data_IF_996924931724
#
_entry.id   IF_996924931724
#
_cell.length_a   1.000
_cell.length_b   1.000
_cell.length_c   1.000
_cell.angle_alpha   90.00
_cell.angle_beta   90.00
_cell.angle_gamma   90.00
#
_symmetry.space_group_name_H-M   'P 1'
#
loop_
_entity.id
_entity.type
_entity.pdbx_description
1 polymer ?
#
# COMPACT_ATOMS: atom_id res chain seq x y z
N UNK A 1 -31.53 -55.80 -5.90
CA UNK A 1 -31.92 -56.10 -7.32
C UNK A 1 -32.64 -54.17 -7.26
N UNK A 2 -32.30 -53.42 -8.41
CA UNK A 2 -31.13 -53.89 -9.78
C UNK A 2 -30.24 -52.66 -9.36
N UNK A 3 -29.04 -52.93 -10.23
CA UNK A 3 -28.13 -51.64 -9.90
C UNK A 3 -28.20 -52.02 -11.96
N UNK A 4 -27.60 -50.68 -12.36
CA UNK A 4 -27.79 -50.50 -14.26
C UNK A 4 -26.43 -49.88 -13.84
N UNK A 5 -25.55 -50.44 -14.44
CA UNK A 5 -23.87 -49.75 -14.94
C UNK A 5 -23.86 -50.11 -16.15
N UNK A 6 -23.69 -48.74 -16.84
CA UNK A 6 -22.74 -49.00 -18.53
C UNK A 6 -21.46 -48.23 -18.88
N UNK A 7 -20.99 -49.12 -19.58
CA UNK A 7 -19.62 -48.88 -19.47
C UNK A 7 -19.56 -49.03 -21.08
N UNK A 8 -18.67 -47.75 -22.22
CA UNK A 8 -17.97 -47.79 -22.75
C UNK A 8 -18.39 -48.80 -23.98
N UNK A 9 -17.90 -47.77 -25.07
CA UNK A 9 -16.78 -48.01 -26.01
C UNK A 9 -15.86 -46.97 -26.36
N UNK A 10 -14.59 -47.18 -26.30
CA UNK A 10 -12.83 -45.63 -26.95
C UNK A 10 -12.95 -47.04 -28.49
N UNK A 11 -13.11 -45.62 -29.26
CA UNK A 11 -12.70 -45.55 -30.77
C UNK A 11 -11.44 -44.89 -31.31
N UNK A 12 -10.39 -45.21 -31.35
CA UNK A 12 -9.46 -44.67 -31.76
C UNK A 12 -9.72 -44.80 -33.18
N UNK A 13 -9.38 -43.22 -33.69
CA UNK A 13 -8.45 -43.15 -35.73
C UNK A 13 -7.73 -41.94 -35.88
N UNK A 14 -6.73 -42.65 -35.44
CA UNK A 14 -5.81 -41.64 -37.04
C UNK A 14 -5.70 -40.09 -36.92
N UNK A 15 -4.21 -39.30 -37.04
CA UNK A 15 -4.04 -38.25 -37.30
C UNK A 15 -3.82 -38.20 -38.60
N UNK A 16 -3.49 -36.86 -39.71
CA UNK A 16 -2.98 -36.70 -40.52
C UNK A 16 -1.87 -36.06 -40.32
N UNK A 17 -0.53 -36.10 -41.04
CA UNK A 17 0.46 -35.58 -41.38
C UNK A 17 0.85 -34.33 -41.91
N UNK A 18 1.49 -33.13 -41.12
CA UNK A 18 2.56 -32.48 -41.49
C UNK A 18 1.57 -31.30 -42.45
N UNK A 19 1.55 -29.75 -41.60
CA UNK A 19 3.04 -29.00 -41.93
C UNK A 19 3.25 -28.18 -41.13
N UNK A 20 4.99 -27.83 -41.45
CA UNK A 20 5.97 -27.08 -40.05
C UNK A 20 5.76 -25.53 -40.78
N UNK A 21 5.34 -25.10 -39.61
CA UNK A 21 5.75 -23.49 -39.54
C UNK A 21 7.20 -23.58 -38.57
N UNK A 22 8.18 -22.74 -39.24
CA UNK A 22 9.35 -22.91 -39.17
C UNK A 22 9.56 -21.23 -38.29
N UNK A 23 9.75 -21.23 -37.06
CA UNK A 23 10.30 -20.62 -36.19
C UNK A 23 11.95 -20.54 -36.53
N UNK A 24 11.88 -18.86 -36.99
CA UNK A 24 12.97 -18.28 -37.66
C UNK A 24 13.28 -17.47 -35.90
N UNK A 25 14.50 -18.40 -35.85
CA UNK A 25 15.34 -17.28 -34.54
C UNK A 25 16.34 -16.52 -35.45
N UNK A 26 15.93 -15.12 -35.29
CA UNK A 26 17.39 -14.20 -35.78
C UNK A 26 17.95 -13.96 -34.22
N UNK A 27 19.52 -14.95 -33.90
CA UNK A 27 20.11 -14.19 -33.04
C UNK A 27 21.07 -13.57 -33.71
N UNK A 28 21.36 -12.14 -33.07
CA UNK A 28 22.34 -11.51 -33.78
C UNK A 28 23.06 -11.43 -32.31
N UNK A 29 24.19 -12.09 -32.58
CA UNK A 29 25.20 -11.76 -31.21
C UNK A 29 26.57 -11.30 -32.47
N UNK A 30 26.99 -10.22 -32.27
CA UNK A 30 28.50 -9.80 -32.61
C UNK A 30 28.94 -8.63 -31.98
N UNK A 31 30.06 -8.83 -30.42
CA UNK A 31 30.48 -7.96 -29.42
C UNK A 31 31.86 -7.74 -30.76
N UNK A 32 32.09 -6.56 -30.83
CA UNK A 32 33.47 -6.10 -30.97
C UNK A 32 33.60 -4.53 -30.81
N UNK A 33 34.44 -3.98 -29.67
CA UNK A 33 34.60 -3.50 -29.59
C UNK A 33 36.40 -3.59 -29.29
N UNK A 34 37.36 -2.75 -29.44
CA UNK A 34 37.52 -1.14 -29.57
C UNK A 34 38.43 -0.66 -30.25
N UNK A 35 38.77 0.76 -30.34
CA UNK A 35 40.09 1.53 -30.92
C UNK A 35 39.63 2.75 -30.20
N UNK A 36 40.62 3.62 -29.20
CA UNK A 36 41.08 4.54 -29.19
C UNK A 36 41.46 5.88 -30.17
N UNK A 37 41.44 6.83 -29.82
CA UNK A 37 42.05 7.87 -31.09
C UNK A 37 42.12 9.09 -30.27
N UNK A 38 42.60 10.15 -29.77
CA UNK A 38 42.53 11.28 -28.79
C UNK A 38 42.54 12.46 -29.84
N UNK A 39 41.94 13.42 -29.44
CA UNK A 39 42.32 14.79 -29.83
C UNK A 39 41.84 15.40 -29.04
N UNK A 40 42.69 16.39 -28.23
CA UNK A 40 42.44 17.43 -27.51
C UNK A 40 42.97 18.35 -28.42
N UNK A 41 41.70 19.86 -27.95
CA UNK A 41 42.02 20.87 -28.30
C UNK A 41 41.31 21.76 -26.81
N UNK A 42 41.69 22.69 -26.17
CA UNK A 42 41.27 23.58 -25.15
C UNK A 42 41.61 25.32 -26.03
N UNK A 43 40.70 26.40 -25.55
CA UNK A 43 40.17 26.71 -25.23
C UNK A 43 39.69 28.26 -25.83
N UNK A 44 38.65 28.42 -26.71
CA UNK A 44 38.32 29.93 -27.41
C UNK A 44 37.26 30.60 -26.47
N UNK A 45 37.02 31.67 -25.77
CA UNK A 45 36.44 32.50 -25.02
C UNK A 45 35.55 33.36 -26.22
N UNK A 46 33.91 33.13 -26.27
CA UNK A 46 33.30 34.12 -26.02
C UNK A 46 31.75 33.95 -26.02
N UNK A 47 31.19 34.21 -24.96
CA UNK A 47 29.95 35.26 -24.48
C UNK A 47 28.87 35.53 -25.12
N UNK A 48 27.74 35.16 -24.16
CA UNK A 48 26.46 35.71 -24.68
C UNK A 48 25.48 34.79 -25.49
N UNK A 49 24.71 33.92 -25.29
CA UNK A 49 23.53 34.20 -25.29
C UNK A 49 22.47 33.34 -24.21
N UNK A 50 21.65 34.00 -23.29
CA UNK A 50 21.10 33.24 -22.56
C UNK A 50 19.59 32.41 -22.92
N UNK A 51 19.68 31.03 -23.03
CA UNK A 51 19.13 30.17 -23.09
C UNK A 51 18.42 29.48 -21.89
N UNK A 52 17.90 30.61 -20.64
CA UNK A 52 17.56 29.60 -19.65
C UNK A 52 16.40 28.63 -19.96
N UNK A 53 17.38 27.15 -19.91
CA UNK A 53 16.30 25.79 -19.88
C UNK A 53 15.25 26.37 -19.04
N UNK A 54 14.05 26.60 -18.87
CA UNK A 54 12.80 26.69 -17.35
C UNK A 54 12.96 25.12 -17.25
N UNK A 55 13.62 24.66 -16.12
CA UNK A 55 13.35 23.45 -15.35
C UNK A 55 11.57 23.83 -15.12
N UNK A 56 10.47 23.04 -16.02
CA UNK A 56 9.26 23.68 -15.92
C UNK A 56 8.55 23.07 -14.11
N UNK A 57 8.76 24.42 -13.27
CA UNK A 57 8.00 23.65 -12.04
C UNK A 57 6.69 23.41 -11.71
N UNK A 58 6.31 22.33 -11.05
CA UNK A 58 4.95 21.78 -10.71
C UNK A 58 4.00 22.67 -10.00
N UNK A 59 3.46 23.61 -10.83
CA UNK A 59 2.57 24.09 -10.45
C UNK A 59 0.65 24.69 -11.30
N UNK A 60 0.29 23.98 -10.82
CA UNK A 60 -1.26 24.61 -11.21
C UNK A 60 -2.17 24.60 -9.71
N UNK A 61 -1.50 24.67 -8.75
CA UNK A 61 -2.64 25.09 -7.35
C UNK A 61 -2.93 26.50 -7.60
N UNK A 62 -3.97 26.96 -7.60
CA UNK A 62 -4.79 28.08 -7.41
C UNK A 62 -4.82 28.43 -5.80
N UNK A 63 -4.40 29.95 -6.17
CA UNK A 63 -4.53 30.63 -4.35
C UNK A 63 -5.98 30.77 -3.64
N UNK A 64 -6.40 29.98 -2.60
CA UNK A 64 -6.86 30.08 -1.66
C UNK A 64 -7.97 31.06 -1.96
N UNK A 65 -9.25 29.74 -2.33
CA UNK A 65 -10.57 30.05 -1.37
C UNK A 65 -10.53 29.19 -0.51
N UNK A 66 -11.35 29.67 0.50
CA UNK A 66 -11.28 28.85 1.57
C UNK A 66 -11.78 27.15 1.67
N UNK A 67 -11.35 26.14 1.43
CA UNK A 67 -11.92 24.60 1.40
C UNK A 67 -13.71 24.57 1.38
N UNK A 68 -14.34 24.67 0.62
CA UNK A 68 -15.43 24.45 0.49
C UNK A 68 -15.63 22.81 0.80
N UNK A 69 -15.80 22.12 2.00
CA UNK A 69 -16.46 20.80 2.63
C UNK A 69 -16.14 19.91 1.41
N UNK A 70 -15.04 19.33 1.74
CA UNK A 70 -14.53 18.92 0.14
C UNK A 70 -15.68 17.13 0.24
N UNK A 71 -15.92 16.65 0.81
CA UNK A 71 -17.25 15.80 1.05
C UNK A 71 -18.35 16.53 2.42
N UNK A 72 -19.51 17.38 1.56
CA UNK A 72 -20.27 17.85 1.96
C UNK A 72 -21.39 16.82 2.96
N UNK A 73 -21.26 17.02 4.17
CA UNK A 73 -22.50 16.13 4.86
C UNK A 73 -23.79 16.38 4.08
N UNK A 74 -24.26 15.40 3.47
CA UNK A 74 -25.72 14.99 2.75
C UNK A 74 -26.80 15.00 3.58
N UNK A 75 -27.43 16.25 4.10
CA UNK A 75 -28.28 16.37 4.87
C UNK A 75 -29.63 16.34 4.19
N UNK A 76 -30.68 15.04 4.92
CA UNK A 76 -31.52 14.96 4.53
C UNK A 76 -32.45 14.71 5.97
N UNK A 77 -33.53 14.79 5.72
CA UNK A 77 -34.80 15.52 6.52
C UNK A 77 -34.95 13.94 7.65
N UNK A 78 -34.48 12.72 7.60
CA UNK A 78 -34.65 11.56 7.92
C UNK A 78 -33.34 11.21 8.91
N UNK A 79 -32.16 11.34 7.83
CA UNK A 79 -30.57 10.53 8.26
C UNK A 79 -30.16 11.87 8.52
N UNK A 80 -29.19 11.70 9.93
CA UNK A 80 -28.52 11.98 10.52
C UNK A 80 -27.04 11.76 9.99
N UNK A 81 -26.82 10.84 10.73
CA UNK A 81 -25.41 10.80 10.07
C UNK A 81 -25.23 8.85 9.59
N UNK A 82 -24.46 8.64 8.62
CA UNK A 82 -24.35 7.50 8.28
C UNK A 82 -23.42 6.11 9.15
N UNK A 83 -24.03 5.53 9.95
CA UNK A 83 -23.12 4.64 10.51
C UNK A 83 -22.17 3.40 9.61
N UNK A 84 -20.86 3.87 10.36
CA UNK A 84 -19.77 2.46 9.58
C UNK A 84 -20.15 1.27 10.12
N UNK A 85 -19.95 0.49 9.21
CA UNK A 85 -19.82 -1.82 9.66
C UNK A 85 -18.71 -1.46 10.26
N UNK A 86 -17.48 -0.91 9.70
CA UNK A 86 -16.23 -1.59 10.56
C UNK A 86 -15.73 -0.29 11.38
N UNK A 87 -15.88 -0.20 12.94
CA UNK A 87 -15.20 0.36 13.71
C UNK A 87 -14.39 0.50 13.81
N UNK A 88 -13.15 1.66 14.32
CA UNK A 88 -11.81 1.98 14.33
C UNK A 88 -11.73 0.94 15.68
N UNK A 89 -10.33 0.35 16.19
CA UNK A 89 -9.87 -0.19 17.42
C UNK A 89 -9.21 1.34 18.26
N UNK A 90 -9.89 1.46 19.22
CA UNK A 90 -9.34 2.53 20.06
C UNK A 90 -8.47 2.52 20.42
N UNK A 91 -6.69 3.05 20.24
CA UNK A 91 -5.45 3.44 20.82
C UNK A 91 -5.58 4.14 22.29
N UNK A 92 -4.63 3.95 22.78
CA UNK A 92 -3.86 4.63 23.93
C UNK A 92 -3.14 5.60 23.51
N UNK A 93 -2.55 6.43 23.87
CA UNK A 93 -1.56 7.58 23.27
C UNK A 93 -0.16 6.57 23.58
N UNK A 94 0.13 5.78 24.98
CA UNK A 94 1.02 4.71 25.41
C UNK A 94 1.18 3.75 23.59
N UNK A 95 0.43 3.07 23.42
CA UNK A 95 0.07 1.82 22.71
C UNK A 95 0.64 2.96 20.93
N UNK A 96 0.25 3.46 20.26
CA UNK A 96 0.76 4.18 19.52
C UNK A 96 2.41 4.81 19.81
N UNK A 97 2.66 5.23 20.55
CA UNK A 97 4.02 5.59 20.75
C UNK A 97 5.14 4.73 20.91
N UNK A 98 4.45 3.04 21.13
CA UNK A 98 5.53 2.14 21.38
C UNK A 98 5.23 1.75 19.99
N UNK A 99 4.94 1.91 18.92
CA UNK A 99 4.98 1.32 17.29
C UNK A 99 6.70 1.68 16.82
N UNK A 100 7.39 0.89 16.43
CA UNK A 100 8.56 0.50 16.20
C UNK A 100 8.68 0.59 14.73
N UNK A 101 9.76 0.84 14.12
CA UNK A 101 10.31 0.47 12.83
C UNK A 101 11.10 -0.43 12.82
N UNK A 102 10.33 -1.97 12.06
CA UNK A 102 10.90 -3.28 12.22
C UNK A 102 11.00 -3.62 10.91
N UNK A 103 12.11 -4.22 10.82
CA UNK A 103 11.64 -4.99 8.90
C UNK A 103 11.82 -6.51 9.58
N UNK A 104 10.87 -7.21 8.49
CA UNK A 104 10.64 -8.87 8.39
C UNK A 104 11.96 -9.21 7.25
N UNK A 105 13.40 -10.07 7.88
CA UNK A 105 13.96 -10.69 7.06
C UNK A 105 13.37 -11.62 6.22
N UNK A 106 14.15 -11.50 4.97
CA UNK A 106 13.74 -12.52 3.69
C UNK A 106 14.05 -13.59 4.07
N UNK A 107 13.23 -14.72 3.93
CA UNK A 107 13.54 -16.11 4.18
C UNK A 107 13.18 -17.12 3.05
N UNK A 108 12.51 -16.67 2.07
CA UNK A 108 12.19 -17.23 0.80
C UNK A 108 11.98 -16.68 -0.51
N UNK A 109 11.73 -16.83 -1.47
CA UNK A 109 11.90 -16.97 -3.00
C UNK A 109 10.32 -15.97 -3.12
N UNK A 110 9.45 -16.26 -2.73
CA UNK A 110 8.32 -15.17 -2.05
C UNK A 110 8.46 -14.10 -1.47
N UNK A 111 8.94 -14.51 -0.62
CA UNK A 111 9.93 -12.54 0.12
C UNK A 111 10.68 -12.18 -0.35
N UNK A 112 11.51 -12.67 -1.24
CA UNK A 112 12.72 -11.66 -1.99
C UNK A 112 11.75 -11.26 -2.97
N UNK A 113 11.23 -11.81 -3.58
CA UNK A 113 10.61 -11.42 -4.81
C UNK A 113 9.89 -9.81 -4.26
N UNK A 114 8.58 -10.52 -3.35
CA UNK A 114 7.81 -9.48 -2.99
C UNK A 114 8.78 -8.02 -2.29
N UNK A 115 9.42 -8.20 -1.54
CA UNK A 115 10.88 -6.88 -1.27
C UNK A 115 11.31 -6.35 -2.29
N UNK A 116 11.89 -6.90 -3.10
CA UNK A 116 12.34 -6.52 -4.43
C UNK A 116 11.36 -5.63 -5.32
N UNK A 117 9.92 -5.79 -5.42
CA UNK A 117 8.86 -5.44 -6.16
C UNK A 117 8.28 -4.20 -5.20
N UNK A 118 8.41 -4.24 -3.39
CA UNK A 118 8.31 -2.53 -2.85
C UNK A 118 9.52 -2.04 -3.06
N UNK A 119 10.88 -2.61 -2.81
CA UNK A 119 12.22 -1.38 -3.20
C UNK A 119 11.88 -0.67 -4.94
N UNK A 120 11.23 -1.33 -5.38
CA UNK A 120 11.47 -0.96 -7.11
C UNK A 120 10.06 0.40 -7.30
N UNK A 121 9.19 -0.33 -6.16
CA UNK A 121 7.94 0.50 -6.16
C UNK A 121 8.19 2.25 -5.35
N UNK A 122 9.00 1.70 -4.28
CA UNK A 122 9.35 2.65 -3.85
C UNK A 122 10.49 3.76 -4.13
N UNK A 123 11.70 3.24 -4.75
CA UNK A 123 12.47 3.97 -5.95
C UNK A 123 12.10 4.36 -7.06
N UNK A 124 11.01 4.30 -7.83
CA UNK A 124 10.07 5.18 -8.29
C UNK A 124 9.19 6.03 -8.30
N UNK A 125 8.12 5.51 -7.16
CA UNK A 125 8.02 6.58 -6.26
C UNK A 125 8.28 7.58 -6.10
N UNK A 126 9.63 7.49 -4.92
CA UNK A 126 10.95 8.75 -4.75
C UNK A 126 11.42 9.70 -5.35
N UNK A 127 11.60 8.60 -7.07
CA UNK A 127 12.07 9.40 -7.97
C UNK A 127 10.84 10.50 -8.61
N UNK A 128 9.78 10.34 -8.74
CA UNK A 128 8.90 10.46 -9.03
C UNK A 128 8.49 12.05 -8.28
N UNK A 129 8.37 12.01 -7.16
CA UNK A 129 8.15 12.67 -6.17
C UNK A 129 8.76 13.57 -5.91
N UNK A 130 10.37 13.70 -6.16
CA UNK A 130 11.42 14.04 -5.72
C UNK A 130 11.80 14.11 -4.70
N UNK A 131 11.68 12.63 -3.51
CA UNK A 131 11.99 12.41 -2.34
C UNK A 131 13.40 12.17 -1.94
N UNK A 132 13.70 12.58 -1.15
CA UNK A 132 15.64 12.66 -1.15
C UNK A 132 15.83 12.41 0.49
N UNK A 133 15.86 11.48 0.82
CA UNK A 133 16.79 11.05 2.58
C UNK A 133 17.54 12.25 2.30
N UNK A 134 17.52 12.96 3.25
CA UNK A 134 19.12 13.85 3.61
C UNK A 134 20.17 12.87 4.16
N UNK A 135 21.22 13.26 3.66
CA UNK A 135 22.57 12.32 3.81
C UNK A 135 22.98 13.09 5.44
N UNK A 136 23.47 12.63 6.35
CA UNK A 136 23.60 12.63 7.95
C UNK A 136 24.14 14.15 7.92
N UNK A 137 23.39 14.94 8.85
CA UNK A 137 23.48 16.44 8.83
C UNK A 137 22.86 17.78 8.27
N UNK A 138 22.18 16.94 6.71
CA UNK A 138 21.24 17.77 6.15
C UNK A 138 19.88 18.07 6.86
N UNK A 139 19.64 19.33 6.43
CA UNK A 139 17.75 19.68 6.93
C UNK A 139 16.90 18.93 5.67
N UNK A 140 16.21 17.94 6.46
CA UNK A 140 15.37 17.50 5.76
C UNK A 140 14.45 18.03 4.68
N UNK A 141 14.54 18.03 3.48
CA UNK A 141 13.46 19.31 2.25
C UNK A 141 12.10 18.86 1.95
N UNK A 142 11.66 18.49 2.76
CA UNK A 142 10.13 18.00 2.32
C UNK A 142 9.86 19.28 3.02
N UNK A 143 8.65 19.54 2.21
CA UNK A 143 7.70 20.73 2.77
C UNK A 143 6.35 20.10 2.91
N UNK A 144 4.95 20.45 3.76
CA UNK A 144 3.94 20.05 4.46
C UNK A 144 3.50 19.72 3.08
N UNK A 145 3.59 20.35 1.85
CA UNK A 145 3.07 20.20 0.52
C UNK A 145 3.37 19.14 -0.63
N UNK A 146 4.89 18.98 -0.35
CA UNK A 146 5.31 17.60 -0.64
C UNK A 146 4.75 16.44 0.19
N UNK A 147 5.32 16.61 1.51
CA UNK A 147 3.97 15.34 2.29
C UNK A 147 3.12 14.89 1.90
N UNK A 148 1.97 15.82 1.78
CA UNK A 148 0.86 15.78 1.48
C UNK A 148 0.15 15.24 0.12
N UNK A 149 1.22 15.80 -0.79
CA UNK A 149 1.03 14.98 -2.22
C UNK A 149 1.34 13.40 -2.61
N UNK A 150 2.36 13.23 -1.41
CA UNK A 150 2.99 12.24 -1.50
C UNK A 150 1.86 10.99 -0.71
N UNK A 151 1.21 11.29 0.57
CA UNK A 151 0.20 10.96 1.02
C UNK A 151 -0.85 10.59 0.05
N UNK A 152 -1.49 11.39 -0.07
CA UNK A 152 -2.63 11.39 -0.96
C UNK A 152 -2.50 10.18 -2.11
N UNK A 153 -1.61 10.45 -3.17
CA UNK A 153 -1.18 9.41 -4.05
C UNK A 153 -1.04 8.10 -3.59
N UNK A 154 -0.39 8.03 -2.41
CA UNK A 154 -0.35 6.41 -1.87
C UNK A 154 -1.33 6.21 -1.26
N UNK A 155 -1.78 6.77 -0.30
CA UNK A 155 -3.49 6.40 0.09
C UNK A 155 -4.17 6.01 -1.00
N UNK A 156 -4.26 6.64 -1.88
CA UNK A 156 -5.07 6.16 -3.50
C UNK A 156 -4.92 5.30 -4.22
N UNK A 157 -3.95 4.00 -3.76
CA UNK A 157 -3.72 2.87 -4.06
C UNK A 157 -3.19 2.05 -2.86
N UNK A 158 -3.07 2.11 -1.64
CA UNK A 158 -2.79 1.41 -0.42
C UNK A 158 -4.25 0.81 -0.54
N UNK A 159 -5.74 1.14 -0.87
CA UNK A 159 -6.57 0.79 -0.16
C UNK A 159 -6.86 -0.57 -1.46
N UNK A 160 -5.92 -0.45 -2.62
CA UNK A 160 -6.31 -1.68 -3.40
C UNK A 160 -6.18 -2.78 -3.21
N UNK A 161 -4.95 -3.58 -2.72
CA UNK A 161 -4.47 -4.76 -2.55
C UNK A 161 -5.89 -5.69 -1.25
N UNK A 162 -6.05 -5.24 -0.31
CA UNK A 162 -7.18 -5.20 0.65
C UNK A 162 -8.31 -5.78 -0.25
N UNK A 163 -9.10 -4.57 -0.95
CA UNK A 163 -10.65 -5.03 -2.07
C UNK A 163 -10.11 -5.90 -2.75
N UNK A 164 -9.10 -6.35 -3.29
CA UNK A 164 -8.76 -7.26 -4.52
C UNK A 164 -8.35 -8.54 -3.73
N UNK A 165 -8.21 -8.64 -2.92
CA UNK A 165 -7.40 -9.84 -2.48
C UNK A 165 -8.82 -10.15 -1.60
N UNK A 166 -9.68 -9.67 -1.18
CA UNK A 166 -11.34 -9.58 -0.11
C UNK A 166 -11.91 -10.17 -1.20
N UNK A 167 -11.61 -9.30 -2.56
CA UNK A 167 -13.28 -9.78 -3.70
C UNK A 167 -12.80 -11.33 -4.25
N UNK A 168 -11.33 -11.42 -4.78
CA UNK A 168 -11.25 -13.10 -5.00
C UNK A 168 -11.24 -14.14 -4.22
N UNK A 169 -11.46 -13.82 -2.45
CA UNK A 169 -11.55 -15.04 -1.92
C UNK A 169 -12.92 -15.29 -1.66
N UNK A 170 -13.73 -13.86 -1.52
CA UNK A 170 -14.81 -14.33 -1.44
C UNK A 170 -15.43 -14.83 -2.83
N UNK A 171 -15.27 -14.79 -3.98
CA UNK A 171 -15.65 -15.33 -5.23
C UNK A 171 -14.80 -16.63 -5.19
N UNK A 172 -14.38 -17.38 -4.36
CA UNK A 172 -13.79 -18.27 -4.50
C UNK A 172 -14.30 -19.17 -3.50
N UNK A 173 -14.55 -18.21 -1.75
CA UNK A 173 -15.62 -19.11 -1.12
C UNK A 173 -16.88 -19.53 -1.94
N UNK A 174 -17.79 -18.58 -2.82
CA UNK A 174 -18.75 -18.57 -3.20
C UNK A 174 -18.89 -19.98 -4.42
N UNK A 175 -17.69 -20.04 -5.70
CA UNK A 175 -17.80 -20.48 -6.46
C UNK A 175 -17.17 -22.58 -5.47
N UNK A 176 -16.53 -22.27 -4.47
CA UNK A 176 -16.12 -23.86 -4.00
C UNK A 176 -17.60 -23.99 -2.54
N UNK A 177 -17.90 -23.28 -2.69
CA UNK A 177 -19.68 -23.42 -1.58
C UNK A 177 -18.56 -23.93 -0.29
N UNK A 178 -17.26 -22.96 0.06
CA UNK A 178 -16.60 -23.16 1.02
C UNK A 178 -16.61 -21.87 1.92
N UNK A 179 -16.80 -22.32 3.52
CA UNK A 179 -15.83 -20.98 4.26
C UNK A 179 -15.40 -20.43 4.06
N UNK A 180 -14.83 -19.48 4.03
CA UNK A 180 -13.47 -18.38 4.04
C UNK A 180 -12.83 -18.40 4.92
N UNK A 181 -13.36 -18.79 6.01
CA UNK A 181 -12.81 -18.56 7.83
C UNK A 181 -12.20 -17.29 8.19
N UNK A 182 -12.93 -16.41 7.71
CA UNK A 182 -12.29 -15.06 8.63
C UNK A 182 -11.51 -14.16 7.60
N UNK A 183 -11.20 -14.02 6.13
CA UNK A 183 -9.99 -13.66 5.93
C UNK A 183 -10.70 -12.55 4.89
N UNK A 184 -12.60 -12.54 4.50
CA UNK A 184 -12.71 -11.72 3.60
C UNK A 184 -12.99 -10.21 4.06
N UNK A 185 -12.99 -10.44 5.55
CA UNK A 185 -14.20 -9.20 6.45
C UNK A 185 -12.86 -8.49 6.71
N UNK A 186 -11.76 -9.19 7.64
CA UNK A 186 -10.20 -8.11 7.45
C UNK A 186 -9.78 -7.72 6.51
N UNK A 187 -9.71 -8.24 5.19
CA UNK A 187 -8.74 -7.84 3.94
C UNK A 187 -9.59 -6.40 3.83
N UNK A 188 -11.24 -6.79 3.42
CA UNK A 188 -12.28 -5.54 3.42
C UNK A 188 -12.24 -4.58 4.30
N UNK A 189 -11.74 -4.93 5.29
CA UNK A 189 -11.60 -3.91 6.91
C UNK A 189 -10.40 -2.88 6.26
N UNK A 190 -9.21 -3.37 5.73
CA UNK A 190 -8.05 -3.09 5.78
C UNK A 190 -8.30 -2.03 4.29
N UNK A 191 -8.73 -2.27 3.35
CA UNK A 191 -9.20 -1.62 2.64
C UNK A 191 -10.30 -0.23 2.78
N UNK A 192 -11.11 -0.72 3.76
CA UNK A 192 -12.10 0.72 4.35
C UNK A 192 -11.09 1.45 5.13
N UNK A 193 -10.25 0.96 5.91
CA UNK A 193 -9.32 2.13 6.60
C UNK A 193 -8.01 2.62 6.02
N UNK A 194 -7.81 1.93 4.92
CA UNK A 194 -6.36 2.74 3.97
C UNK A 194 -7.94 3.99 3.33
N UNK A 195 -8.63 3.84 2.74
CA UNK A 195 -9.64 4.43 1.98
C UNK A 195 -10.10 5.61 3.33
N UNK A 196 -9.70 5.69 4.50
CA UNK A 196 -10.49 6.53 5.41
C UNK A 196 -8.99 7.15 5.58
N UNK A 197 -8.19 6.77 5.48
CA UNK A 197 -6.74 7.81 5.88
C UNK A 197 -6.86 8.71 4.10
N UNK A 198 -7.29 8.58 2.89
CA UNK A 198 -7.70 9.35 2.16
C UNK A 198 -8.13 10.48 2.04
N UNK A 199 -9.25 9.83 2.62
CA UNK A 199 -10.84 10.91 2.45
C UNK A 199 -10.24 11.92 3.89
N UNK A 200 -9.44 11.80 4.82
CA UNK A 200 -9.30 12.42 5.70
C UNK A 200 -7.93 13.60 4.90
N UNK A 201 -7.10 12.92 4.51
CA UNK A 201 -5.99 13.67 3.71
C UNK A 201 -6.76 14.91 2.95
N UNK A 202 -7.64 14.21 1.94
CA UNK A 202 -8.85 14.97 1.30
C UNK A 202 -9.22 16.47 1.90
N UNK A 203 -9.25 16.13 3.34
CA UNK A 203 -9.82 17.55 3.55
C UNK A 203 -9.24 18.62 4.13
N UNK A 204 -7.68 18.07 4.21
CA UNK A 204 -6.33 19.36 4.17
C UNK A 204 -6.17 19.90 2.73
N UNK A 205 -6.24 18.94 1.94
CA UNK A 205 -6.05 19.36 0.44
C UNK A 205 -6.48 18.53 -0.57
N UNK A 206 -6.46 19.47 -1.46
CA UNK A 206 -7.39 18.67 -2.59
C UNK A 206 -6.79 18.25 -4.09
N UNK A 207 -6.52 17.36 -4.70
CA UNK A 207 -5.38 16.98 -5.71
C UNK A 207 -6.38 17.63 -6.80
N UNK A 208 -5.57 18.49 -7.22
CA UNK A 208 -5.76 18.76 -9.11
C UNK A 208 -5.97 17.49 -10.08
N UNK A 209 -6.24 18.26 -11.07
CA UNK A 209 -6.37 17.00 -12.45
C UNK A 209 -5.38 16.68 -12.73
N UNK A 210 -4.22 16.95 -13.06
CA UNK A 210 -2.98 16.37 -13.01
C UNK A 210 -2.89 14.52 -12.06
N UNK A 211 -2.51 14.67 -11.11
CA UNK A 211 -2.56 13.88 -10.12
C UNK A 211 -3.84 13.23 -9.99
N UNK A 212 -5.31 13.30 -9.54
CA UNK A 212 -6.24 12.68 -10.60
C UNK A 212 -6.04 11.56 -11.78
N UNK A 213 -5.83 12.22 -12.57
CA UNK A 213 -5.21 11.30 -13.60
C UNK A 213 -3.96 10.25 -13.60
N UNK A 214 -3.09 10.68 -12.86
CA UNK A 214 -2.22 10.01 -12.49
C UNK A 214 -2.75 8.96 -11.39
N UNK A 215 -3.78 9.05 -10.50
CA UNK A 215 -4.13 8.14 -9.92
C UNK A 215 -4.86 7.34 -10.44
N UNK A 216 -5.74 8.14 -11.18
CA UNK A 216 -6.42 6.81 -12.37
C UNK A 216 -5.53 5.95 -13.43
N UNK A 217 -4.38 6.16 -13.67
CA UNK A 217 -3.34 5.20 -14.31
C UNK A 217 -2.86 4.53 -13.36
N UNK A 218 -2.78 4.88 -12.20
CA UNK A 218 -1.74 4.41 -11.53
C UNK A 218 -2.57 2.72 -10.89
N UNK A 219 -4.26 3.46 -10.49
CA UNK A 219 -5.04 2.25 -10.19
C UNK A 219 -5.31 1.34 -11.28
N UNK A 220 -5.15 1.86 -12.51
CA UNK A 220 -5.48 0.85 -13.49
C UNK A 220 -4.42 -0.28 -13.46
N UNK A 221 -3.15 -0.01 -13.52
CA UNK A 221 -1.98 -0.85 -14.25
C UNK A 221 -2.17 -1.59 -12.66
N UNK A 222 -1.93 -0.78 -11.40
CA UNK A 222 -1.62 -1.43 -9.79
C UNK A 222 -2.94 -2.39 -9.79
N UNK A 223 -3.46 -2.23 -9.93
CA UNK A 223 -4.98 -3.18 -9.84
C UNK A 223 -4.75 -4.28 -10.43
N UNK A 224 -4.74 -4.39 -11.32
CA UNK A 224 -4.37 -5.68 -12.36
C UNK A 224 -3.24 -6.19 -12.37
N UNK A 225 -2.29 -5.60 -12.07
CA UNK A 225 -1.69 -6.29 -11.65
C UNK A 225 -1.42 -6.50 -9.98
N UNK A 226 -2.30 -6.68 -8.92
CA UNK A 226 -2.23 -7.61 -7.49
C UNK A 226 -3.13 -8.42 -7.95
N UNK A 227 -4.36 -8.22 -8.91
CA UNK A 227 -5.37 -9.11 -9.44
C UNK A 227 -4.78 -10.37 -10.32
N UNK A 228 -4.05 -10.48 -10.99
CA UNK A 228 -3.28 -11.71 -11.28
C UNK A 228 -1.75 -11.84 -10.36
N UNK A 229 -1.30 -11.28 -9.61
CA UNK A 229 -0.01 -11.63 -8.94
C UNK A 229 -1.47 -12.32 -7.80
N UNK A 230 -2.13 -12.24 -7.30
CA UNK A 230 -2.58 -12.86 -6.24
C UNK A 230 -3.85 -14.27 -6.67
N UNK A 231 -3.76 -14.35 -8.18
CA UNK A 231 -4.29 -15.65 -8.72
C UNK A 231 -3.49 -16.54 -8.70
N UNK A 232 -2.28 -15.86 -8.86
CA UNK A 232 -0.61 -17.30 -8.76
C UNK A 232 0.07 -17.26 -7.50
N UNK A 233 0.38 -16.24 -6.52
CA UNK A 233 0.52 -16.21 -5.44
C UNK A 233 0.41 -15.75 -4.17
N UNK A 234 -1.00 -15.69 -3.53
CA UNK A 234 -1.37 -14.42 -2.07
C UNK A 234 -0.29 -14.53 -1.28
N UNK A 235 0.26 -15.53 -0.98
CA UNK A 235 1.69 -15.57 0.03
C UNK A 235 2.49 -14.28 -0.81
N UNK A 236 3.10 -14.39 -1.30
CA UNK A 236 3.63 -13.15 -2.07
C UNK A 236 3.00 -11.90 -2.39
N UNK A 237 1.51 -11.63 -2.52
CA UNK A 237 0.94 -10.55 -2.61
C UNK A 237 0.67 -9.94 -0.90
N UNK A 238 0.64 -10.98 -0.40
CA UNK A 238 0.52 -10.08 1.45
C UNK A 238 1.69 -9.82 1.72
N UNK A 239 2.89 -10.83 1.84
CA UNK A 239 4.49 -10.48 1.70
C UNK A 239 5.15 -9.02 0.91
N UNK A 240 4.36 -8.42 -0.34
CA UNK A 240 4.59 -7.24 -0.68
C UNK A 240 3.73 -6.25 -0.09
N UNK A 241 2.12 -6.62 0.47
CA UNK A 241 1.65 -5.55 1.04
C UNK A 241 2.82 -4.78 2.23
N UNK A 242 2.96 -6.35 2.90
CA UNK A 242 3.69 -6.01 4.26
C UNK A 242 5.10 -5.22 4.08
N UNK A 243 5.79 -5.35 3.15
CA UNK A 243 6.70 -4.41 2.73
C UNK A 243 6.21 -3.42 2.46
N UNK A 244 5.48 -2.73 2.08
CA UNK A 244 4.81 -1.50 1.67
C UNK A 244 4.41 -0.39 3.12
N UNK A 245 4.02 -1.47 3.68
CA UNK A 245 3.92 -1.10 5.08
C UNK A 245 4.60 -1.11 6.06
N UNK A 246 5.91 -1.38 6.04
CA UNK A 246 7.09 -1.40 6.81
C UNK A 246 7.64 0.52 6.34
N UNK A 247 7.36 0.84 4.92
CA UNK A 247 7.86 1.76 4.54
C UNK A 247 7.10 3.04 5.04
N UNK A 248 5.62 2.55 4.88
CA UNK A 248 4.44 3.62 5.22
C UNK A 248 4.87 3.95 6.99
N UNK A 249 5.09 3.05 7.60
CA UNK A 249 5.22 3.06 9.05
C UNK A 249 6.82 3.90 9.31
N UNK A 250 8.01 3.61 8.48
CA UNK A 250 9.26 4.52 8.08
C UNK A 250 8.46 6.12 7.81
N UNK A 251 7.84 6.35 7.02
CA UNK A 251 7.09 7.46 6.45
C UNK A 251 6.46 8.47 7.59
N UNK A 252 5.65 7.62 8.03
CA UNK A 252 4.54 8.37 9.27
C UNK A 252 5.80 8.83 10.37
N UNK A 253 6.51 7.92 10.89
CA UNK A 253 7.63 8.36 12.00
C UNK A 253 8.25 9.22 11.61
N UNK A 254 8.58 9.67 10.05
CA UNK A 254 9.45 10.64 9.77
C UNK A 254 8.60 12.01 10.06
N UNK A 255 7.42 11.95 9.20
CA UNK A 255 6.76 12.73 9.68
C UNK A 255 6.48 13.01 10.74
N UNK A 256 6.13 12.49 11.68
CA UNK A 256 6.29 12.86 13.34
C UNK A 256 7.25 13.98 14.16
N UNK A 257 8.10 13.01 13.50
CA UNK A 257 9.65 13.68 14.12
C UNK A 257 9.90 15.58 12.87
N UNK A 258 9.45 15.23 12.53
CA UNK A 258 9.59 16.46 11.29
C UNK A 258 8.70 17.41 11.64
N UNK A 259 7.44 17.06 12.68
CA UNK A 259 6.54 17.83 13.14
C UNK A 259 6.93 18.59 14.50
N UNK A 260 7.70 17.25 15.18
CA UNK A 260 7.84 17.59 16.83
C UNK A 260 9.40 18.21 16.44
N UNK A 261 10.21 18.31 15.36
CA UNK A 261 11.57 19.05 15.23
C UNK A 261 10.66 20.86 14.94
N UNK A 262 9.57 21.27 14.76
CA UNK A 262 9.32 22.22 14.33
C UNK A 262 9.69 22.53 12.75
N UNK A 263 10.02 21.81 11.67
CA UNK A 263 9.93 21.51 10.49
C UNK A 263 8.91 21.94 9.55
N UNK A 264 7.77 21.38 9.86
CA UNK A 264 6.29 21.47 9.71
C UNK A 264 5.70 22.46 10.26
N UNK A 265 6.00 23.56 10.39
CA UNK A 265 5.13 24.87 11.15
C UNK A 265 3.38 25.11 11.14
N UNK A 266 3.16 24.65 9.91
CA UNK A 266 1.71 24.52 9.32
C UNK A 266 0.98 23.18 10.52
N UNK A 267 1.39 22.11 9.94
CA UNK A 267 1.22 20.83 10.69
C UNK A 267 1.07 21.28 12.53
N UNK A 268 2.33 21.62 12.52
CA UNK A 268 2.46 21.63 14.26
C UNK A 268 0.77 22.90 14.96
N UNK A 269 0.57 23.34 14.34
CA UNK A 269 -0.80 23.96 14.57
C UNK A 269 -2.35 23.75 14.14
N UNK A 270 -1.80 22.62 13.70
CA UNK A 270 -3.55 21.91 12.48
C UNK A 270 -4.15 21.07 13.40
N UNK A 271 -5.12 21.38 13.49
CA UNK A 271 -6.23 20.34 14.31
C UNK A 271 -6.66 19.34 13.46
N UNK A 272 -7.15 17.98 13.83
CA UNK A 272 -7.34 16.83 12.71
C UNK A 272 -8.74 17.47 12.16
N UNK A 273 -8.89 16.83 11.06
CA UNK A 273 -10.24 16.88 10.29
C UNK A 273 -11.20 16.44 11.26
N UNK A 274 -12.37 16.90 11.43
CA UNK A 274 -13.46 16.45 11.77
C UNK A 274 -14.17 14.89 11.17
N UNK A 275 -13.68 14.26 10.31
CA UNK A 275 -13.50 13.22 9.73
C UNK A 275 -12.88 12.08 10.36
N UNK A 276 -11.65 12.73 10.39
CA UNK A 276 -10.84 11.72 11.50
C UNK A 276 -10.58 11.72 13.01
N UNK A 277 -11.40 12.67 14.00
CA UNK A 277 -11.88 12.95 14.87
C UNK A 277 -12.61 11.73 15.11
N UNK A 278 -13.99 11.47 14.67
CA UNK A 278 -14.81 10.60 14.26
C UNK A 278 -14.23 9.32 13.81
N UNK A 279 -13.56 8.94 13.17
CA UNK A 279 -13.01 7.66 12.85
C UNK A 279 -12.10 7.08 13.75
N UNK A 280 -11.30 7.58 14.31
CA UNK A 280 -10.41 7.04 15.36
C UNK A 280 -10.67 7.57 16.89
N UNK A 281 -12.32 7.92 17.07
CA UNK A 281 -12.42 8.54 18.28
C UNK A 281 -11.45 9.60 18.94
N UNK A 282 -10.97 10.27 18.14
CA UNK A 282 -10.15 10.81 18.93
C UNK A 282 -10.16 11.98 20.32
N UNK A 283 -10.06 11.57 21.44
CA UNK A 283 -10.43 12.08 22.93
C UNK A 283 -10.04 13.78 22.61
N UNK A 284 -10.73 14.43 23.69
CA UNK A 284 -10.39 15.79 23.75
C UNK A 284 -9.11 16.36 24.18
N UNK A 285 -8.51 17.26 23.55
CA UNK A 285 -7.05 17.34 23.86
C UNK A 285 -6.16 16.58 23.04
N UNK A 286 -6.97 15.74 22.13
CA UNK A 286 -5.92 15.22 21.75
C UNK A 286 -6.15 15.31 19.93
N UNK A 287 -6.45 16.34 19.68
CA UNK A 287 -6.94 16.16 18.18
C UNK A 287 -6.35 17.07 16.70
N UNK A 288 -4.89 16.86 17.19
CA UNK A 288 -3.98 17.76 16.52
C UNK A 288 -3.45 16.66 15.20
N UNK A 289 -3.54 17.16 13.95
CA UNK A 289 -2.68 16.89 13.05
C UNK A 289 -1.11 15.53 13.82
N UNK A 290 -0.57 16.18 14.31
CA UNK A 290 0.34 15.40 15.57
C UNK A 290 -0.33 13.88 15.88
N UNK A 291 -1.26 14.11 16.47
CA UNK A 291 -2.09 13.22 16.96
C UNK A 291 -2.52 12.07 15.69
N UNK A 292 -2.65 13.22 14.96
CA UNK A 292 -3.54 11.79 13.46
C UNK A 292 -2.44 11.03 13.08
N UNK A 293 -1.39 11.74 13.11
CA UNK A 293 -0.21 10.94 12.38
C UNK A 293 -0.08 9.58 12.98
N UNK A 294 -0.22 9.49 14.64
CA UNK A 294 0.42 8.70 15.06
C UNK A 294 -0.92 7.42 15.30
N UNK A 295 -1.95 7.58 15.28
CA UNK A 295 -2.97 7.28 14.89
C UNK A 295 -3.08 6.13 13.35
N UNK A 296 -2.79 7.12 11.83
CA UNK A 296 -2.76 6.17 10.92
C UNK A 296 -1.01 5.70 10.76
N UNK A 297 -0.20 6.18 11.68
CA UNK A 297 1.37 5.23 11.57
C UNK A 297 0.72 3.72 12.49
N UNK A 298 -0.04 3.96 13.36
CA UNK A 298 -0.45 2.75 14.43
C UNK A 298 -1.50 1.78 13.46
N UNK A 299 -2.02 1.97 12.62
CA UNK A 299 -3.10 1.41 11.53
C UNK A 299 -1.97 0.58 10.46
N UNK A 300 -1.08 1.57 10.01
CA UNK A 300 -0.04 0.96 9.07
C UNK A 300 0.51 -0.57 9.48
N UNK A 301 1.15 0.10 11.16
CA UNK A 301 1.63 -0.99 11.71
C UNK A 301 0.92 -2.12 11.89
N UNK A 302 -0.20 -2.06 12.14
CA UNK A 302 -1.14 -3.20 12.45
C UNK A 302 -1.22 -4.02 11.22
N UNK A 303 -1.32 -3.24 9.55
CA UNK A 303 -1.66 -3.67 8.43
C UNK A 303 -0.34 -4.70 8.33
N UNK A 304 1.05 -4.14 8.55
CA UNK A 304 2.51 -4.52 8.58
C UNK A 304 1.79 -5.94 9.08
N UNK A 305 2.06 -6.04 10.31
CA UNK A 305 1.56 -7.10 10.95
C UNK A 305 0.76 -8.58 10.39
N UNK A 306 -0.29 -8.17 10.15
CA UNK A 306 -1.69 -8.76 9.39
C UNK A 306 -1.18 -9.64 8.18
N UNK A 307 -0.68 -8.26 7.33
CA UNK A 307 0.12 -9.15 6.37
C UNK A 307 1.12 -10.19 5.99
N UNK A 308 1.94 -9.25 6.95
CA UNK A 308 3.23 -10.41 6.97
C UNK A 308 2.78 -11.97 7.80
N UNK A 309 1.92 -11.94 8.28
CA UNK A 309 1.09 -13.34 9.28
C UNK A 309 0.04 -13.57 8.28
N UNK A 310 -0.49 -13.13 7.63
CA UNK A 310 -1.30 -13.71 6.37
C UNK A 310 -0.32 -14.73 5.39
N UNK A 311 0.49 -13.96 4.64
CA UNK A 311 1.66 -14.40 4.21
C UNK A 311 2.81 -15.53 4.80
N UNK A 312 2.99 -15.67 6.25
CA UNK A 312 2.73 -17.52 6.52
C UNK A 312 1.97 -18.53 6.60
N UNK A 313 0.54 -17.92 6.48
CA UNK A 313 -0.43 -18.88 6.54
C UNK A 313 -0.70 -19.77 5.48
N UNK A 314 -1.42 -20.98 5.43
CA UNK A 314 -1.73 -21.53 4.08
C UNK A 314 -3.02 -21.11 3.98
N UNK A 315 -3.20 -20.23 2.66
CA UNK A 315 -4.03 -19.56 1.84
C UNK A 315 -5.56 -20.55 1.87
N UNK A 316 -5.15 -21.67 1.88
CA UNK A 316 -6.61 -22.62 2.00
C UNK A 316 -7.35 -23.22 3.45
N UNK A 317 -6.07 -23.51 3.77
CA UNK A 317 -6.72 -24.47 5.03
C UNK A 317 -6.92 -23.73 6.51
N UNK A 318 -5.80 -22.63 6.37
CA UNK A 318 -6.19 -22.49 7.73
C UNK A 318 -6.87 -20.83 8.02
N UNK A 319 -7.74 -21.06 9.33
CA UNK A 319 -8.44 -19.69 9.53
C UNK A 319 -7.67 -18.54 9.64
N UNK A 320 -8.07 -17.36 9.68
CA UNK A 320 -7.13 -15.82 10.26
C UNK A 320 -7.41 -15.76 11.32
N UNK A 321 -6.30 -15.46 12.09
CA UNK A 321 -6.36 -15.80 13.47
C UNK A 321 -6.76 -13.96 14.41
N UNK A 322 -6.70 -12.99 13.48
CA UNK A 322 -7.32 -12.04 13.92
C UNK A 322 -8.70 -11.70 14.30
N UNK A 323 -9.38 -13.19 13.52
CA UNK A 323 -11.15 -12.97 13.56
C UNK A 323 -11.41 -13.95 14.49
N UNK A 324 -10.41 -15.19 14.90
CA UNK A 324 -10.22 -16.27 16.07
C UNK A 324 -10.38 -16.51 17.09
N UNK A 325 -11.32 -17.20 17.92
CA UNK A 325 -11.16 -17.61 19.61
C UNK A 325 -10.35 -18.37 19.41
N UNK A 326 -9.34 -18.26 20.50
CA UNK A 326 -8.57 -19.02 20.94
C UNK A 326 -8.69 -20.31 21.93
N UNK A 327 -8.53 -21.74 22.20
CA UNK A 327 -8.64 -22.35 23.31
C UNK A 327 -8.23 -22.03 24.56
N UNK A 328 -6.71 -21.29 24.04
CA UNK A 328 -5.45 -21.34 25.08
C UNK A 328 -5.37 -19.35 24.77
N UNK A 329 -6.04 -18.80 26.31
CA UNK A 329 -6.13 -17.80 26.50
C UNK A 329 -4.89 -17.22 27.16
N UNK A 330 -3.60 -18.14 27.83
CA UNK A 330 -2.43 -17.97 28.78
C UNK A 330 -1.51 -17.39 27.43
N UNK A 331 -1.26 -18.05 26.74
CA UNK A 331 -0.42 -17.36 25.54
C UNK A 331 -0.88 -15.65 24.66
N UNK A 332 -0.07 -15.24 24.41
CA UNK A 332 0.10 -13.70 23.36
C UNK A 332 -0.69 -14.49 22.15
N UNK A 333 -2.09 -13.70 21.82
CA UNK A 333 -2.78 -13.99 20.53
C UNK A 333 -2.42 -12.71 20.30
N UNK A 334 -2.55 -12.93 18.28
CA UNK A 334 -2.83 -11.60 17.53
C UNK A 334 -4.23 -11.12 17.98
N UNK A 335 -4.63 -9.66 17.75
CA UNK A 335 -6.14 -9.33 18.21
C UNK A 335 -6.07 -8.12 16.86
N UNK A 336 -7.31 -7.83 17.23
CA UNK A 336 -7.44 -6.37 16.43
C UNK A 336 -6.36 -5.11 16.26
N UNK A 337 -6.17 -4.80 17.89
CA UNK A 337 -5.91 -3.39 18.50
C UNK A 337 -4.22 -3.67 18.30
N UNK A 338 -3.40 -2.63 18.59
CA UNK A 338 -1.98 -2.64 19.08
C UNK A 338 -1.74 -3.09 20.18
N UNK A 339 -2.22 -3.56 21.18
CA UNK A 339 -2.19 -4.13 22.35
C UNK A 339 -0.83 -4.91 22.79
N UNK A 340 -1.12 -5.69 21.42
CA UNK A 340 0.31 -6.74 21.38
C UNK A 340 0.44 -6.42 19.90
N UNK A 341 1.63 -5.86 19.50
CA UNK A 341 1.95 -6.19 18.53
C UNK A 341 3.22 -7.10 18.15
N UNK A 342 3.41 -7.28 16.87
CA UNK A 342 4.45 -8.38 16.19
C UNK A 342 4.85 -7.94 15.07
N UNK A 343 5.60 -6.70 14.55
CA UNK A 343 6.08 -6.19 13.75
C UNK A 343 6.13 -7.12 12.36
N UNK A 344 6.83 -8.28 13.09
CA UNK A 344 7.39 -9.16 11.40
C UNK A 344 6.49 -9.64 11.14
N UNK A 345 5.43 -10.10 11.82
CA UNK A 345 4.39 -11.51 11.40
C UNK A 345 4.28 -12.36 12.52
N UNK A 346 3.18 -12.80 12.93
CA UNK A 346 3.07 -14.02 13.61
C UNK A 346 3.37 -15.21 12.68
N UNK A 347 4.22 -16.40 13.23
CA UNK A 347 4.44 -17.68 12.69
C UNK A 347 3.38 -18.41 12.65
N UNK A 348 3.12 -19.70 11.75
CA UNK A 348 2.31 -19.94 11.66
C UNK A 348 1.98 -21.63 12.79
N UNK A 349 3.27 -21.45 13.23
CA UNK A 349 2.86 -22.43 14.94
C UNK A 349 1.99 -21.82 16.06
N UNK A 350 2.98 -20.72 15.61
CA UNK A 350 2.03 -19.42 16.85
C UNK A 350 0.48 -19.48 17.18
N UNK A 351 -0.48 -19.42 16.01
CA UNK A 351 -1.60 -19.44 15.70
C UNK A 351 -2.53 -20.14 15.11
N UNK A 352 -1.40 -21.53 14.68
CA UNK A 352 -2.49 -22.56 14.29
C UNK A 352 -2.09 -23.83 14.80
#
# INVERSE_FOLDING_TARGET
>A
MYSITTIAPIRATALPKGTGLRMLVASYSSITSPAITTLRQSPLINNKNNHAVSKRSISSAKPKSAIKEFFPKVETKQIVEVESGWRHPVYTEAQMKSIQIQHREVRNWSDWVALAMARVLRWGMDTATGYKHPADGEKFGMTEKNWMNRILFLESVAGVPGMVAGMLRHLRSLRTMKRDNGWIETLLEEAHNERMHLLTFMKIAQPGLFMRLMVLGAQGVYFNGLFFSYLVSPRTCHRFVGYLEEEAVITYTRIIEEIEAGNLPEWARMEAPEIAIKYWDMPEGHRTMHDLMLYVRADEAKHREVNHTLGNLNQKADPNPYTAVFRDNSKPRPSKGVDLTKPTGWERDEVI
#
